data_IF_301852784945
#
_entry.id   IF_301852784945
#
_cell.length_a   1.000
_cell.length_b   1.000
_cell.length_c   1.000
_cell.angle_alpha   90.00
_cell.angle_beta   90.00
_cell.angle_gamma   90.00
#
_symmetry.space_group_name_H-M   'P 1'
#
loop_
_entity.id
_entity.type
_entity.pdbx_description
1 polymer ?
#
# COMPACT_ATOMS: atom_id res chain seq x y z
N UNK A 1 -14.67 -13.55 5.28
CA UNK A 1 -13.76 -13.22 4.40
C UNK A 1 -13.95 -12.63 3.20
N UNK A 2 -15.37 -12.75 2.30
CA UNK A 2 -15.94 -11.57 1.15
C UNK A 2 -15.54 -9.83 1.95
N UNK A 3 -16.06 -9.84 3.21
CA UNK A 3 -16.26 -8.29 3.34
C UNK A 3 -14.58 -7.73 3.58
N UNK A 4 -13.61 -8.70 4.07
CA UNK A 4 -12.18 -8.13 4.04
C UNK A 4 -11.73 -7.52 3.08
N UNK A 5 -12.05 -8.28 1.40
CA UNK A 5 -11.52 -8.00 0.51
C UNK A 5 -12.56 -7.36 -0.38
N UNK A 6 -13.68 -6.50 0.18
CA UNK A 6 -14.46 -5.87 -0.49
C UNK A 6 -13.91 -4.28 -0.11
N UNK A 7 -13.29 -4.40 1.21
CA UNK A 7 -12.77 -3.01 2.25
C UNK A 7 -11.36 -3.20 2.56
N UNK A 8 -10.60 -4.00 1.29
CA UNK A 8 -9.18 -3.94 2.04
C UNK A 8 -8.28 -2.58 1.85
N UNK A 9 -9.00 -1.49 1.02
CA UNK A 9 -8.95 -0.39 1.36
C UNK A 9 -8.83 0.45 2.76
N UNK A 10 -9.30 -0.29 4.15
CA UNK A 10 -9.13 -0.17 5.07
C UNK A 10 -8.30 -1.01 6.11
N UNK A 11 -7.05 -1.40 5.01
CA UNK A 11 -5.96 -2.72 6.00
C UNK A 11 -5.04 -1.57 5.41
N UNK A 12 -4.77 -0.54 6.44
CA UNK A 12 -3.40 0.35 6.75
C UNK A 12 -3.90 1.46 7.71
N UNK A 13 -2.51 1.84 8.18
CA UNK A 13 -2.61 2.98 9.59
C UNK A 13 -3.91 4.41 9.08
N UNK A 14 -3.97 4.85 10.04
CA UNK A 14 -5.53 5.88 9.75
C UNK A 14 -4.54 6.49 9.39
N UNK A 15 -3.42 7.06 9.53
CA UNK A 15 -2.80 8.32 9.60
C UNK A 15 -2.02 8.34 7.60
N UNK A 16 -2.42 7.25 7.28
CA UNK A 16 -1.98 6.83 5.77
C UNK A 16 -3.24 8.05 4.73
N UNK A 17 -4.37 7.42 5.18
CA UNK A 17 -5.96 7.85 4.61
C UNK A 17 -5.21 9.75 5.25
N UNK A 18 -5.18 9.91 6.28
CA UNK A 18 -5.24 11.63 6.39
C UNK A 18 -3.90 12.64 6.16
N UNK A 19 -3.24 12.12 5.10
CA UNK A 19 -1.77 12.12 4.54
C UNK A 19 -2.70 11.90 2.83
N UNK A 20 -2.96 11.20 2.55
CA UNK A 20 -3.62 10.97 1.32
C UNK A 20 -4.66 12.00 1.19
N UNK A 21 -5.29 12.47 2.10
CA UNK A 21 -6.60 13.31 1.96
C UNK A 21 -5.56 14.96 1.80
N UNK A 22 -4.13 14.71 2.91
CA UNK A 22 -3.50 15.94 2.61
C UNK A 22 -3.22 16.45 1.16
N UNK A 23 -2.40 15.31 0.67
CA UNK A 23 -2.07 15.53 -0.71
C UNK A 23 -3.45 15.59 -1.78
N UNK A 24 -4.20 14.60 -1.96
CA UNK A 24 -5.27 15.31 -2.48
C UNK A 24 -5.70 16.70 -2.69
N UNK A 25 -6.64 17.42 -1.73
CA UNK A 25 -6.45 18.66 -1.49
C UNK A 25 -5.88 20.10 -1.44
N UNK A 26 -4.36 19.47 -1.56
CA UNK A 26 -2.88 20.42 -1.88
C UNK A 26 -2.80 19.98 -3.61
N UNK A 27 -3.70 19.36 -4.52
CA UNK A 27 -3.23 19.27 -6.27
C UNK A 27 -1.93 18.13 -5.86
N UNK A 28 -1.02 17.62 -4.80
CA UNK A 28 -0.33 16.96 -5.11
C UNK A 28 0.18 15.44 -5.68
N UNK A 29 -1.15 14.72 -4.99
CA UNK A 29 -1.71 13.23 -5.28
C UNK A 29 -0.87 13.06 -6.41
N UNK A 30 -0.97 13.86 -7.74
CA UNK A 30 -0.47 13.33 -8.76
C UNK A 30 1.10 13.42 -9.24
N UNK A 31 1.48 14.03 -8.18
CA UNK A 31 3.19 14.06 -8.28
C UNK A 31 3.43 12.81 -8.34
N UNK A 32 4.56 12.43 -9.30
CA UNK A 32 5.37 11.14 -9.05
C UNK A 32 6.67 10.77 -7.72
N UNK A 33 6.44 9.85 -7.09
CA UNK A 33 7.35 9.41 -5.63
C UNK A 33 7.96 7.91 -6.24
N UNK A 34 8.72 7.80 -5.63
CA UNK A 34 9.45 6.61 -6.00
C UNK A 34 9.55 6.08 -4.21
N UNK A 35 9.24 4.79 -3.58
CA UNK A 35 9.54 4.37 -2.43
C UNK A 35 10.51 3.04 -2.61
N UNK A 36 11.29 2.73 -1.68
CA UNK A 36 12.07 1.64 -1.41
C UNK A 36 11.79 0.98 -0.29
N UNK A 37 11.27 -0.13 0.01
CA UNK A 37 11.27 -1.34 0.67
C UNK A 37 12.51 -1.96 1.58
N UNK A 38 12.91 -2.05 2.43
CA UNK A 38 14.18 -2.94 2.83
C UNK A 38 14.14 -2.77 4.25
N UNK A 39 15.01 -3.73 4.82
CA UNK A 39 15.54 -4.26 5.86
C UNK A 39 16.71 -3.83 6.58
N UNK A 40 17.36 -3.61 8.07
CA UNK A 40 18.59 -3.05 8.42
C UNK A 40 18.73 -4.22 9.11
N UNK A 41 18.66 -5.27 9.24
CA UNK A 41 19.41 -6.35 9.99
C UNK A 41 18.86 -7.96 10.01
N UNK A 42 19.62 -8.92 9.09
CA UNK A 42 19.22 -9.89 9.22
C UNK A 42 18.19 -10.88 9.79
N UNK A 43 17.49 -11.09 9.97
CA UNK A 43 16.78 -11.30 11.38
C UNK A 43 17.21 -12.92 11.92
N UNK A 44 17.22 -13.47 13.07
CA UNK A 44 17.73 -14.77 13.82
C UNK A 44 19.20 -14.39 13.84
N UNK A 45 19.73 -13.60 13.30
CA UNK A 45 21.30 -13.38 13.80
C UNK A 45 21.69 -13.59 12.18
N UNK A 46 21.23 -14.42 11.19
CA UNK A 46 21.56 -14.91 10.08
C UNK A 46 22.72 -13.96 8.94
N UNK A 47 23.26 -15.21 8.03
CA UNK A 47 24.19 -14.03 6.72
C UNK A 47 23.53 -13.90 6.03
N UNK A 48 22.09 -14.17 5.72
CA UNK A 48 21.27 -13.39 4.47
C UNK A 48 19.86 -13.94 4.46
N UNK A 49 18.89 -13.42 4.43
CA UNK A 49 17.06 -13.63 4.59
C UNK A 49 16.85 -14.41 3.35
N UNK A 50 16.13 -14.75 2.83
CA UNK A 50 15.50 -15.34 1.26
C UNK A 50 13.96 -14.77 1.29
N UNK A 51 14.19 -13.76 0.32
CA UNK A 51 12.79 -12.92 -0.32
C UNK A 51 11.84 -14.17 -0.62
N UNK A 52 10.43 -13.87 0.13
CA UNK A 52 9.34 -14.31 0.10
C UNK A 52 7.96 -13.52 0.47
N UNK A 53 6.92 -13.69 -0.28
CA UNK A 53 5.67 -12.96 -0.10
C UNK A 53 5.01 -12.41 -1.29
N UNK A 54 6.46 -12.27 -2.33
CA UNK A 54 5.79 -11.05 -3.83
C UNK A 54 4.25 -11.57 -4.32
N UNK A 55 3.91 -12.83 -4.65
CA UNK A 55 2.95 -13.55 -5.15
C UNK A 55 1.77 -13.11 -4.49
N UNK A 56 1.42 -13.24 -3.06
CA UNK A 56 0.30 -12.21 -2.21
C UNK A 56 0.22 -10.84 -2.10
N UNK A 57 1.56 -10.03 -2.32
CA UNK A 57 1.13 -8.85 -2.04
C UNK A 57 0.87 -8.58 -3.50
N UNK A 58 0.98 -9.01 -4.98
CA UNK A 58 0.40 -8.71 -5.92
C UNK A 58 -0.74 -8.88 -6.22
N UNK A 59 -1.29 -10.26 -5.63
CA UNK A 59 -2.44 -10.83 -5.30
C UNK A 59 -3.57 -9.90 -4.79
N UNK A 60 -3.06 -9.17 -3.46
CA UNK A 60 -3.85 -8.43 -2.75
C UNK A 60 -4.03 -6.93 -3.32
N UNK A 61 -2.21 -6.28 -3.73
CA UNK A 61 -2.70 -4.95 -4.77
C UNK A 61 -3.71 -5.03 -5.66
N UNK A 62 -4.18 -5.75 -6.31
CA UNK A 62 -4.67 -6.18 -7.46
C UNK A 62 -6.46 -5.67 -7.19
N UNK A 63 -6.55 -6.60 -5.93
CA UNK A 63 -7.61 -6.63 -4.94
C UNK A 63 -7.79 -5.10 -4.60
N UNK A 64 -7.24 -4.14 -4.26
CA UNK A 64 -7.10 -2.84 -3.32
C UNK A 64 -8.07 -2.33 -3.75
N UNK A 65 -8.87 -1.88 -2.96
CA UNK A 65 -10.35 -1.18 -3.00
C UNK A 65 -11.03 0.03 -1.96
N UNK A 66 -11.73 0.63 -2.18
CA UNK A 66 -12.15 1.14 -1.06
C UNK A 66 -13.86 0.76 -1.89
N UNK A 67 -14.81 0.14 -0.82
CA UNK A 67 -15.75 -0.41 -1.07
C UNK A 67 -16.75 0.43 -0.45
N UNK A 68 -18.26 0.33 -0.48
CA UNK A 68 -19.07 1.23 0.08
C UNK A 68 -19.67 1.54 1.33
N UNK A 69 -18.72 0.58 2.28
CA UNK A 69 -18.90 0.64 3.86
C UNK A 69 -17.49 1.14 4.00
N UNK A 70 -16.28 0.91 3.79
CA UNK A 70 -15.01 1.76 4.06
C UNK A 70 -15.41 3.45 3.53
N UNK A 71 -16.17 3.87 2.65
CA UNK A 71 -16.50 4.95 2.46
C UNK A 71 -17.28 5.46 3.12
N UNK A 72 -18.43 5.04 3.86
CA UNK A 72 -19.49 5.38 4.80
C UNK A 72 -18.42 5.46 6.29
N UNK A 73 -17.83 4.48 6.19
CA UNK A 73 -17.17 4.51 7.57
C UNK A 73 -15.86 5.74 7.48
N UNK A 74 -16.22 6.16 6.36
CA UNK A 74 -14.36 7.27 6.17
C UNK A 74 -15.29 8.56 6.61
N UNK A 75 -16.29 8.63 5.70
CA UNK A 75 -17.41 9.88 5.79
C UNK A 75 -17.62 10.12 7.61
N UNK A 76 -17.58 9.11 8.20
CA UNK A 76 -18.50 9.23 9.97
C UNK A 76 -16.90 9.67 10.46
N UNK A 77 -15.82 9.90 10.16
CA UNK A 77 -14.70 9.94 10.31
C UNK A 77 -14.47 11.49 10.26
N UNK A 78 -15.02 12.23 9.51
CA UNK A 78 -15.08 13.62 8.71
C UNK A 78 -14.06 13.53 7.47
N UNK A 79 -13.64 12.76 6.73
CA UNK A 79 -13.23 12.63 5.19
C UNK A 79 -14.48 13.57 4.28
N UNK A 80 -13.79 14.26 3.63
CA UNK A 80 -14.25 15.05 3.01
C UNK A 80 -15.40 14.13 1.30
N UNK A 81 -15.99 14.78 0.86
CA UNK A 81 -16.75 14.18 0.07
C UNK A 81 -15.92 13.93 -1.10
N UNK A 82 -15.14 15.16 -1.62
CA UNK A 82 -14.59 15.01 -3.04
C UNK A 82 -13.26 13.92 -2.59
N UNK A 83 -12.93 14.41 -1.93
CA UNK A 83 -11.47 12.99 -1.34
C UNK A 83 -12.51 11.45 -1.23
N UNK A 84 -13.79 11.29 -0.68
CA UNK A 84 -14.24 9.93 -0.69
C UNK A 84 -14.76 9.45 -2.16
N UNK A 85 -14.83 10.27 -3.08
CA UNK A 85 -15.43 10.08 -4.12
C UNK A 85 -14.07 10.06 -4.64
N UNK A 86 -12.99 10.09 -5.08
CA UNK A 86 -11.32 10.26 -5.04
C UNK A 86 -11.16 8.35 -4.82
N UNK A 87 -11.69 7.85 -3.78
CA UNK A 87 -11.41 7.19 -3.20
C UNK A 87 -12.15 5.68 -4.04
N UNK A 88 -13.59 6.02 -4.14
CA UNK A 88 -14.40 4.64 -5.29
C UNK A 88 -13.55 4.42 -6.36
N UNK A 89 -13.27 5.36 -7.33
CA UNK A 89 -12.29 5.02 -8.02
C UNK A 89 -11.07 4.48 -8.04
N UNK A 90 -10.37 4.85 -7.15
CA UNK A 90 -8.53 4.70 -7.11
C UNK A 90 -8.58 3.01 -7.49
N UNK A 91 -7.53 2.99 -8.28
CA UNK A 91 -6.66 1.91 -8.19
C UNK A 91 -5.19 2.13 -8.41
N UNK A 92 -4.62 1.05 -8.30
CA UNK A 92 -2.89 1.28 -7.69
C UNK A 92 -2.67 1.45 -9.78
N UNK A 93 -1.50 1.97 -9.89
CA UNK A 93 -0.90 2.91 -11.38
C UNK A 93 0.29 2.95 -11.50
N UNK A 94 1.20 2.31 -10.23
CA UNK A 94 2.30 2.37 -10.46
C UNK A 94 3.07 1.37 -10.64
N UNK A 95 4.47 1.49 -10.91
CA UNK A 95 5.09 0.32 -10.75
C UNK A 95 5.64 -0.41 -9.79
N UNK A 96 5.67 -1.76 -10.00
CA UNK A 96 6.70 -2.79 -9.04
C UNK A 96 8.18 -3.16 -9.90
N UNK A 97 8.60 -3.05 -9.34
CA UNK A 97 10.56 -3.72 -9.23
C UNK A 97 10.51 -4.26 -7.85
N UNK A 98 10.73 -5.56 -8.30
CA UNK A 98 11.26 -6.48 -6.72
C UNK A 98 12.21 -7.24 -7.44
N UNK A 99 12.99 -7.68 -6.12
CA UNK A 99 13.79 -9.01 -5.83
C UNK A 99 12.50 -10.39 -6.24
N UNK A 100 13.41 -11.52 -7.02
CA UNK A 100 12.43 -12.67 -7.14
C UNK A 100 12.12 -13.34 -5.70
N UNK A 101 10.55 -14.11 -5.74
CA UNK A 101 10.72 -14.92 -4.92
C UNK A 101 11.62 -16.13 -4.77
N UNK A 102 12.46 -16.31 -3.80
CA UNK A 102 13.41 -17.26 -3.48
C UNK A 102 14.80 -16.38 -3.65
N UNK A 103 15.04 -15.06 -3.93
CA UNK A 103 16.22 -14.84 -3.94
C UNK A 103 16.60 -14.37 -2.64
N UNK A 104 17.81 -14.54 -2.40
CA UNK A 104 18.42 -13.92 -1.31
C UNK A 104 19.04 -12.73 -1.77
N UNK A 105 18.75 -11.94 -0.09
CA UNK A 105 18.58 -10.75 0.27
C UNK A 105 19.60 -10.55 1.29
N UNK A 106 20.14 -8.93 1.36
CA UNK A 106 20.39 -8.49 2.64
C UNK A 106 20.14 -7.22 3.21
N UNK A 107 20.80 -6.63 4.19
CA UNK A 107 20.76 -5.63 4.62
C UNK A 107 20.66 -4.11 3.81
N UNK A 108 19.85 -3.10 3.86
CA UNK A 108 20.17 -2.12 3.59
C UNK A 108 20.09 -2.41 1.58
N UNK A 109 19.45 -2.97 1.23
CA UNK A 109 19.35 -2.80 -0.68
C UNK A 109 17.26 -3.30 -0.84
N UNK A 110 17.35 -2.31 -1.48
CA UNK A 110 15.94 -2.05 -1.97
C UNK A 110 15.44 -3.79 -2.56
N UNK A 111 14.24 -4.26 -1.63
CA UNK A 111 13.73 -4.81 -2.04
C UNK A 111 12.54 -5.27 -3.27
N UNK A 112 12.08 -4.24 -2.68
CA UNK A 112 10.32 -3.58 -3.81
C UNK A 112 10.38 -2.16 -4.00
N UNK A 113 10.42 -1.68 -5.16
CA UNK A 113 10.39 -0.51 -5.33
C UNK A 113 8.93 -0.26 -5.93
N UNK A 114 8.55 1.07 -5.54
CA UNK A 114 7.57 1.37 -5.99
C UNK A 114 7.10 3.06 -6.12
#
# INVERSE_FOLDING_TARGET
>A
MKDLFENFGLYLDYYELTMAQGYFLSGRHILKANFDYFFRSNPFGSGYTCFAGLGDFLELLQMFKFGSEAIDFLKSKGFKDEFLDYLKEFRFKGNIFSAKEGEIVFPYEPLIRV
#
